data_IF_388207604198
#
_entry.id   IF_388207604198
#
_cell.length_a   1.000
_cell.length_b   1.000
_cell.length_c   1.000
_cell.angle_alpha   90.00
_cell.angle_beta   90.00
_cell.angle_gamma   90.00
#
_symmetry.space_group_name_H-M   'P 1'
#
loop_
_entity.id
_entity.type
_entity.pdbx_description
1 polymer ?
#
# COMPACT_ATOMS: atom_id res chain seq x y z
N UNK A 1 -23.86 22.49 -6.00
CA UNK A 1 -23.34 22.42 -4.39
C UNK A 1 -22.01 21.77 -4.48
N UNK A 2 -21.82 22.76 -4.29
CA UNK A 2 -20.14 22.83 -4.17
C UNK A 2 -19.21 22.57 -2.63
N UNK A 3 -19.23 21.21 -2.88
CA UNK A 3 -18.13 20.43 -1.82
C UNK A 3 -16.94 21.29 -1.32
N UNK A 4 -17.05 21.28 0.28
CA UNK A 4 -16.35 22.32 1.30
C UNK A 4 -14.96 22.13 1.12
N UNK A 5 -13.99 22.96 0.86
CA UNK A 5 -12.47 22.82 0.17
C UNK A 5 -11.95 22.17 1.19
N UNK A 6 -11.91 22.21 2.57
CA UNK A 6 -11.21 21.66 3.54
C UNK A 6 -11.79 20.31 3.76
N UNK A 7 -12.80 19.67 3.46
CA UNK A 7 -13.46 17.97 2.92
C UNK A 7 -12.54 17.52 1.62
N UNK A 8 -12.23 18.27 0.68
CA UNK A 8 -11.68 17.58 -0.28
C UNK A 8 -10.08 17.20 0.28
N UNK A 9 -9.94 18.53 0.63
CA UNK A 9 -8.57 18.28 1.60
C UNK A 9 -8.47 17.40 2.33
N UNK A 10 -8.86 16.66 3.09
CA UNK A 10 -9.05 16.04 3.95
C UNK A 10 -8.97 14.30 3.06
N UNK A 11 -9.94 14.84 2.51
CA UNK A 11 -10.19 13.05 1.68
C UNK A 11 -9.14 12.89 0.57
N UNK A 12 -8.44 13.75 -0.06
CA UNK A 12 -7.42 13.24 -1.06
C UNK A 12 -5.73 13.67 -0.27
N UNK A 13 -5.49 14.44 0.64
CA UNK A 13 -4.45 14.62 1.01
C UNK A 13 -3.37 13.31 1.60
N UNK A 14 -3.71 12.33 2.22
CA UNK A 14 -3.43 10.73 2.55
C UNK A 14 -2.78 10.23 1.14
N UNK A 15 -3.77 9.85 -0.01
CA UNK A 15 -4.10 9.23 -1.11
C UNK A 15 -2.60 10.09 -1.65
N UNK A 16 -2.21 11.30 -2.45
CA UNK A 16 -1.94 11.84 -2.95
C UNK A 16 -0.34 12.10 -2.37
N UNK A 17 -0.06 12.06 -1.11
CA UNK A 17 1.13 11.40 -0.44
C UNK A 17 1.68 9.91 -1.04
N UNK A 18 0.57 8.92 -0.67
CA UNK A 18 0.99 7.58 -1.38
C UNK A 18 1.31 7.66 -2.49
N UNK A 19 0.58 8.51 -3.36
CA UNK A 19 0.64 8.17 -4.88
C UNK A 19 2.37 9.20 -5.24
N UNK A 20 2.52 9.82 -4.34
CA UNK A 20 4.08 10.61 -4.67
C UNK A 20 4.75 9.66 -4.53
N UNK A 21 4.67 8.91 -2.84
CA UNK A 21 5.52 8.21 -2.62
C UNK A 21 6.12 6.74 -3.42
N UNK A 22 5.16 6.39 -3.75
CA UNK A 22 5.39 5.18 -4.52
C UNK A 22 5.67 5.51 -6.33
N UNK A 23 5.09 6.31 -7.11
CA UNK A 23 5.49 7.27 -8.13
C UNK A 23 6.63 7.20 -8.04
N UNK A 24 7.16 8.22 -7.37
CA UNK A 24 9.18 8.20 -6.83
C UNK A 24 9.30 7.34 -7.00
N UNK A 25 9.51 6.13 -6.14
CA UNK A 25 10.23 4.63 -6.08
C UNK A 25 10.39 4.41 -7.42
N UNK A 26 8.99 4.32 -8.15
CA UNK A 26 9.12 3.65 -9.17
C UNK A 26 9.65 4.10 -10.28
N UNK A 27 9.81 5.89 -10.34
CA UNK A 27 10.39 6.49 -11.50
C UNK A 27 11.77 6.77 -11.26
N UNK A 28 12.53 6.35 -9.79
CA UNK A 28 13.54 6.25 -9.77
C UNK A 28 13.98 5.02 -9.91
N UNK A 29 13.87 4.14 -10.67
CA UNK A 29 14.06 2.81 -11.03
C UNK A 29 14.54 1.56 -9.74
N UNK A 30 13.25 2.05 -8.45
CA UNK A 30 13.87 1.35 -7.64
C UNK A 30 12.82 0.50 -7.08
N UNK A 31 13.68 -0.83 -6.32
CA UNK A 31 12.41 -1.87 -6.36
C UNK A 31 12.00 -1.70 -5.18
N UNK A 32 10.74 -1.74 -4.61
CA UNK A 32 10.69 -1.97 -3.39
C UNK A 32 9.83 -3.33 -2.50
N UNK A 33 10.01 -3.94 -1.64
CA UNK A 33 10.04 -5.30 -1.34
C UNK A 33 9.80 -5.11 0.18
N UNK A 34 8.03 -5.54 0.20
CA UNK A 34 7.09 -5.24 1.14
C UNK A 34 6.37 -6.31 1.86
N UNK A 35 5.97 -6.43 2.80
CA UNK A 35 5.48 -7.53 3.42
C UNK A 35 3.33 -7.31 3.01
N UNK A 36 2.85 -8.15 2.88
CA UNK A 36 1.50 -8.08 2.56
C UNK A 36 0.52 -7.16 3.41
N UNK A 37 1.27 -7.47 5.11
CA UNK A 37 0.25 -7.09 5.84
C UNK A 37 0.31 -5.56 6.11
N UNK A 38 1.98 -5.13 5.51
CA UNK A 38 2.31 -3.87 5.35
C UNK A 38 1.97 -2.35 4.55
N UNK A 39 1.40 -3.53 2.91
CA UNK A 39 1.24 -3.42 2.37
C UNK A 39 -0.25 -2.44 2.37
N UNK A 40 -1.31 -3.67 2.58
CA UNK A 40 -2.52 -2.90 3.55
C UNK A 40 -2.56 -1.84 4.18
N UNK A 41 -1.79 -1.87 5.57
CA UNK A 41 -1.72 -0.86 6.18
C UNK A 41 -1.81 0.51 5.32
N UNK A 42 -0.19 0.90 4.78
CA UNK A 42 -0.06 1.66 3.71
C UNK A 42 -0.82 2.22 2.64
N UNK A 43 -1.90 0.86 2.33
CA UNK A 43 -3.03 1.39 1.37
C UNK A 43 -4.33 2.04 2.02
N UNK A 44 -4.71 1.37 4.00
CA UNK A 44 -5.56 1.86 4.17
C UNK A 44 -5.05 3.32 5.11
N UNK A 45 -4.14 3.69 5.39
CA UNK A 45 -3.27 5.29 5.07
C UNK A 45 -3.71 6.45 4.33
N UNK A 46 -3.29 5.35 3.32
CA UNK A 46 -3.71 6.65 1.75
C UNK A 46 -5.52 6.49 1.55
N UNK A 47 -6.38 5.81 1.80
CA UNK A 47 -7.57 5.91 1.85
C UNK A 47 -8.41 6.70 3.20
N UNK A 48 -8.13 6.65 4.04
CA UNK A 48 -7.79 7.38 5.77
C UNK A 48 -8.72 8.66 5.38
N UNK A 49 -8.59 9.55 4.60
CA UNK A 49 -9.30 10.09 4.03
C UNK A 49 -10.81 10.31 3.58
N UNK A 50 -10.60 9.45 2.56
CA UNK A 50 -11.84 9.57 1.53
C UNK A 50 -12.70 8.77 3.05
N UNK A 51 -12.43 7.54 3.74
CA UNK A 51 -12.62 7.11 4.76
C UNK A 51 -13.94 8.01 5.51
N UNK A 52 -13.03 8.80 6.50
CA UNK A 52 -13.57 10.22 6.88
C UNK A 52 -14.31 11.10 6.43
N UNK A 53 -14.18 11.18 5.77
CA UNK A 53 -15.31 11.90 4.89
C UNK A 53 -16.77 11.23 4.05
N UNK A 54 -16.32 9.99 3.86
CA UNK A 54 -17.08 9.47 3.27
C UNK A 54 -18.34 8.44 4.34
N UNK A 55 -17.92 7.03 4.30
CA UNK A 55 -18.45 6.34 5.59
C UNK A 55 -18.45 6.62 7.00
N UNK A 56 -17.30 7.57 7.36
CA UNK A 56 -17.24 8.17 9.25
C UNK A 56 -18.33 8.71 9.05
N UNK A 57 -18.35 9.12 8.25
CA UNK A 57 -19.77 10.36 8.45
C UNK A 57 -21.07 9.49 8.50
N UNK A 58 -21.57 8.75 8.44
CA UNK A 58 -22.56 7.69 7.80
C UNK A 58 -22.82 7.21 9.05
N UNK A 59 -21.71 6.84 9.65
CA UNK A 59 -21.59 6.20 10.95
C UNK A 59 -21.12 6.86 12.13
N UNK A 60 -21.06 8.17 11.76
CA UNK A 60 -21.12 8.84 12.92
C UNK A 60 -22.33 8.93 14.31
N UNK A 61 -21.82 8.74 15.79
CA UNK A 61 -22.61 8.35 16.39
C UNK A 61 -23.00 9.48 17.42
N UNK A 62 -24.23 10.52 16.70
CA UNK A 62 -24.45 12.19 16.92
C UNK A 62 -24.84 11.95 18.55
N UNK A 63 -25.48 10.94 19.56
CA UNK A 63 -26.13 11.14 20.64
C UNK A 63 -24.44 10.57 21.10
N UNK A 64 -23.36 10.64 21.32
CA UNK A 64 -22.32 9.88 21.52
C UNK A 64 -21.29 11.78 21.41
N UNK A 65 -21.50 12.21 20.02
CA UNK A 65 -20.79 13.38 20.42
C UNK A 65 -21.50 14.43 21.15
N UNK A 66 -22.60 14.42 21.43
CA UNK A 66 -22.85 15.73 22.37
C UNK A 66 -22.42 15.47 23.51
N UNK A 67 -21.86 14.19 24.00
CA UNK A 67 -21.41 13.90 25.27
C UNK A 67 -20.05 13.92 25.33
N UNK A 68 -19.48 13.48 24.10
CA UNK A 68 -17.87 13.77 23.77
C UNK A 68 -16.88 14.72 22.95
N UNK A 69 -18.11 15.20 22.64
CA UNK A 69 -17.44 16.31 21.53
C UNK A 69 -16.41 15.66 20.67
N UNK A 70 -15.49 16.33 20.45
CA UNK A 70 -14.39 16.00 19.38
C UNK A 70 -13.45 14.22 19.79
N UNK A 71 -13.73 13.75 21.00
CA UNK A 71 -13.16 12.75 21.40
C UNK A 71 -14.08 11.48 20.68
N UNK A 72 -14.64 11.71 19.82
CA UNK A 72 -15.76 10.35 19.06
C UNK A 72 -14.83 10.54 17.46
N UNK A 73 -14.41 11.50 17.12
CA UNK A 73 -13.35 11.70 16.10
C UNK A 73 -11.59 10.47 16.08
N UNK A 74 -11.70 10.35 17.60
CA UNK A 74 -10.03 9.42 18.43
C UNK A 74 -10.55 8.47 18.64
N UNK A 75 -11.75 7.99 18.73
CA UNK A 75 -12.52 6.94 19.00
C UNK A 75 -13.02 5.99 17.78
N UNK A 76 -13.04 6.67 16.45
CA UNK A 76 -14.13 6.04 15.16
C UNK A 76 -12.41 6.38 14.55
N UNK A 77 -11.15 7.07 14.81
CA UNK A 77 -9.87 6.65 14.28
C UNK A 77 -8.97 5.63 14.36
N UNK A 78 -9.27 5.17 15.91
CA UNK A 78 -9.01 4.28 16.93
C UNK A 78 -10.20 2.71 16.01
N UNK A 79 -11.05 2.99 15.78
CA UNK A 79 -11.73 1.67 15.42
C UNK A 79 -11.34 1.54 14.32
N UNK A 80 -11.38 2.64 13.15
CA UNK A 80 -10.37 2.06 12.00
C UNK A 80 -9.36 1.49 11.68
N UNK A 81 -8.31 1.88 12.77
CA UNK A 81 -6.81 1.32 12.76
C UNK A 81 -7.32 0.18 13.33
N UNK A 82 -7.76 -0.16 14.33
CA UNK A 82 -7.94 -1.58 14.49
C UNK A 82 -8.51 -2.78 12.90
N UNK A 83 -9.74 -1.69 12.42
CA UNK A 83 -10.45 -2.41 11.04
C UNK A 83 -9.35 -2.76 10.40
N UNK A 84 -8.77 -2.02 10.07
CA UNK A 84 -6.97 -2.01 9.37
C UNK A 84 -6.11 -2.87 9.59
N UNK A 85 -5.77 -2.76 10.77
CA UNK A 85 -4.98 -3.93 11.49
C UNK A 85 -5.52 -5.53 11.38
N UNK A 86 -7.01 -5.48 11.84
CA UNK A 86 -7.45 -6.80 11.79
C UNK A 86 -6.98 -7.48 10.33
N UNK A 87 -7.58 -6.62 9.24
CA UNK A 87 -7.53 -6.47 8.10
C UNK A 87 -5.87 -7.55 7.76
N UNK A 88 -5.34 -6.52 7.93
CA UNK A 88 -3.39 -6.62 7.60
C UNK A 88 -2.91 -7.70 8.90
N UNK A 89 -3.98 -8.76 9.43
CA UNK A 89 -3.12 -9.27 10.41
C UNK A 89 -3.94 -11.18 9.92
N UNK A 90 -5.34 -10.72 9.37
CA UNK A 90 -6.04 -11.92 9.13
C UNK A 90 -5.87 -12.08 7.30
N UNK A 91 -4.75 -11.09 6.73
CA UNK A 91 -4.38 -11.47 5.13
C UNK A 91 -3.47 -12.43 5.29
N UNK A 92 -3.49 -13.37 4.35
CA UNK A 92 -2.34 -14.44 4.13
C UNK A 92 -1.08 -13.71 4.19
N UNK A 93 0.15 -14.52 4.51
CA UNK A 93 1.70 -14.01 4.24
C UNK A 93 1.71 -13.95 3.18
N UNK A 94 1.97 -13.18 2.58
CA UNK A 94 3.02 -12.52 1.21
C UNK A 94 3.94 -11.63 1.00
N UNK A 95 4.40 -11.71 0.47
CA UNK A 95 5.64 -10.61 0.03
C UNK A 95 5.19 -9.65 -1.25
N UNK A 96 4.98 -8.51 -1.31
CA UNK A 96 4.68 -7.64 -2.21
C UNK A 96 6.17 -6.69 -2.82
N UNK A 97 6.14 -6.67 -4.00
CA UNK A 97 7.15 -6.06 -4.51
C UNK A 97 6.26 -4.73 -5.84
N UNK A 98 7.08 -4.13 -5.91
CA UNK A 98 6.88 -2.34 -6.38
C UNK A 98 7.70 -2.40 -7.69
N UNK A 99 7.49 -2.19 -8.84
CA UNK A 99 8.68 -1.64 -9.63
C UNK A 99 8.87 -2.49 -10.36
N UNK A 100 8.61 -3.76 -10.78
CA UNK A 100 8.90 -5.07 -11.26
C UNK A 100 7.56 -5.69 -11.94
N UNK A 101 7.77 -6.30 -13.00
CA UNK A 101 7.03 -7.35 -13.36
C UNK A 101 7.38 -8.59 -12.74
N UNK A 102 6.54 -9.57 -12.74
CA UNK A 102 6.64 -11.33 -11.86
C UNK A 102 7.65 -11.66 -12.90
N UNK A 103 7.98 -11.44 -14.54
CA UNK A 103 8.94 -12.07 -15.05
C UNK A 103 10.14 -11.18 -14.80
N UNK A 104 10.41 -10.50 -14.29
CA UNK A 104 11.98 -9.73 -13.58
C UNK A 104 11.74 -10.08 -12.53
N UNK A 105 11.10 -10.48 -11.47
CA UNK A 105 11.55 -10.94 -10.53
C UNK A 105 11.53 -12.37 -10.35
N UNK A 106 11.32 -13.05 -11.32
CA UNK A 106 11.05 -15.08 -10.78
C UNK A 106 12.68 -15.22 -11.18
N UNK A 107 13.81 -14.81 -11.66
CA UNK A 107 15.38 -15.00 -11.49
C UNK A 107 15.83 -14.93 -10.18
N UNK A 108 15.60 -13.34 -9.87
CA UNK A 108 15.66 -12.97 -8.23
C UNK A 108 14.90 -14.03 -7.09
N UNK A 109 13.70 -14.32 -7.45
CA UNK A 109 13.40 -15.38 -6.17
C UNK A 109 13.81 -16.46 -6.25
N UNK A 110 14.41 -17.32 -7.38
CA UNK A 110 14.76 -18.59 -8.04
C UNK A 110 15.94 -18.40 -7.09
N UNK A 111 17.15 -17.50 -7.12
CA UNK A 111 18.57 -17.62 -6.55
C UNK A 111 17.92 -16.77 -4.91
N UNK A 112 17.25 -16.30 -4.71
CA UNK A 112 16.86 -16.01 -3.36
C UNK A 112 16.87 -17.40 -2.58
N UNK A 113 15.83 -18.10 -3.17
CA UNK A 113 14.96 -19.63 -2.94
C UNK A 113 16.51 -20.49 -2.89
N UNK A 114 17.38 -20.27 -3.70
CA UNK A 114 18.54 -21.15 -3.88
C UNK A 114 19.57 -20.92 -2.79
N UNK A 115 19.28 -19.98 -2.02
CA UNK A 115 20.43 -19.38 -0.63
C UNK A 115 19.55 -20.00 0.52
N UNK A 116 18.27 -19.91 0.56
CA UNK A 116 17.50 -20.92 1.39
C UNK A 116 17.45 -22.45 1.40
N UNK A 117 17.54 -22.93 0.09
CA UNK A 117 17.51 -24.50 -0.21
C UNK A 117 17.79 -24.92 -1.61
N UNK A 118 19.47 -25.14 -1.37
CA UNK A 118 20.00 -25.10 -2.10
C UNK A 118 19.72 -26.04 -3.86
N UNK A 119 18.90 -26.88 -3.06
CA UNK A 119 18.33 -28.21 -3.92
C UNK A 119 17.02 -27.26 -4.71
N UNK A 120 16.79 -25.80 -4.47
CA UNK A 120 15.53 -25.40 -5.10
C UNK A 120 15.61 -25.01 -6.61
N UNK A 121 14.20 -25.11 -7.34
CA UNK A 121 14.06 -25.43 -8.45
C UNK A 121 12.70 -24.56 -8.73
N UNK A 122 12.72 -23.95 -10.26
CA UNK A 122 12.01 -23.03 -10.40
C UNK A 122 11.31 -23.95 -11.88
N UNK A 123 9.80 -23.15 -12.18
CA UNK A 123 9.37 -23.11 -13.24
C UNK A 123 8.95 -22.03 -14.10
N UNK A 124 9.40 -21.18 -15.13
CA UNK A 124 9.26 -20.01 -15.44
C UNK A 124 7.67 -19.97 -16.40
N UNK A 125 6.88 -21.09 -16.84
CA UNK A 125 6.18 -21.19 -17.24
C UNK A 125 4.72 -21.19 -16.66
N UNK A 126 4.59 -21.42 -15.53
CA UNK A 126 3.98 -21.65 -14.30
C UNK A 126 4.14 -20.12 -13.59
N UNK A 127 5.47 -19.55 -13.80
CA UNK A 127 6.02 -18.54 -12.33
C UNK A 127 5.96 -18.94 -10.94
N UNK A 128 6.43 -20.33 -10.63
CA UNK A 128 6.42 -21.28 -9.40
C UNK A 128 8.02 -21.72 -9.16
N UNK A 129 8.51 -21.40 -7.73
CA UNK A 129 9.46 -21.72 -7.20
C UNK A 129 9.39 -22.74 -6.37
N UNK A 130 9.87 -24.40 -6.33
CA UNK A 130 9.93 -25.10 -5.18
C UNK A 130 11.17 -25.28 -4.85
N UNK A 131 11.15 -25.57 -3.58
CA UNK A 131 12.00 -25.92 -2.10
C UNK A 131 11.80 -26.74 -1.39
N UNK A 132 12.69 -27.95 -1.96
CA UNK A 132 12.29 -29.24 -1.68
C UNK A 132 12.78 -29.73 -0.46
N UNK A 133 13.46 -29.21 0.48
CA UNK A 133 13.97 -29.41 1.75
C UNK A 133 13.26 -29.10 2.40
N UNK A 134 12.63 -27.54 2.29
CA UNK A 134 11.80 -26.96 3.04
C UNK A 134 9.88 -27.44 3.03
N UNK A 135 10.24 -28.45 1.44
CA UNK A 135 8.83 -28.58 1.42
C UNK A 135 7.86 -27.31 1.04
N UNK A 136 8.03 -26.26 0.55
CA UNK A 136 7.66 -24.97 0.34
C UNK A 136 7.57 -24.94 -1.41
N UNK A 137 6.44 -24.65 -1.80
CA UNK A 137 6.24 -23.88 -2.48
C UNK A 137 5.50 -22.64 -3.06
N UNK A 138 6.20 -21.20 -3.83
CA UNK A 138 6.04 -20.14 -4.19
C UNK A 138 5.71 -20.05 -5.08
N UNK A 139 5.04 -19.10 -5.58
CA UNK A 139 4.19 -17.99 -6.66
C UNK A 139 3.98 -17.03 -6.99
N UNK A 140 4.47 -16.78 -7.99
CA UNK A 140 4.74 -15.57 -8.35
C UNK A 140 3.57 -14.85 -9.48
N UNK A 141 2.37 -13.98 -8.76
CA UNK A 141 1.43 -13.82 -9.11
C UNK A 141 1.59 -12.39 -9.71
N UNK A 142 0.51 -11.50 -10.60
CA UNK A 142 0.24 -10.13 -11.11
C UNK A 142 -0.34 -9.66 -11.99
N UNK A 143 -1.12 -8.92 -11.74
CA UNK A 143 -2.04 -7.95 -13.35
C UNK A 143 -1.50 -8.44 -14.17
N UNK A 144 -1.62 -8.42 -16.20
CA UNK A 144 -1.16 -7.96 -16.50
C UNK A 144 -0.42 -6.80 -17.10
N UNK A 145 0.57 -6.20 -17.39
CA UNK A 145 1.20 -5.45 -17.51
C UNK A 145 1.13 -4.08 -16.38
N UNK A 146 0.78 -4.59 -14.97
CA UNK A 146 1.16 -4.12 -13.99
C UNK A 146 2.90 -4.40 -13.41
N UNK A 147 3.39 -3.46 -13.56
CA UNK A 147 5.08 -3.13 -12.28
C UNK A 147 4.81 -3.11 -10.71
N UNK A 148 4.19 -4.50 -10.44
CA UNK A 148 3.84 -4.78 -9.42
C UNK A 148 3.76 -6.72 -9.63
N UNK A 149 4.53 -6.99 -8.47
CA UNK A 149 4.21 -8.71 -8.19
C UNK A 149 3.89 -9.23 -6.84
N UNK A 150 3.37 -10.34 -6.60
CA UNK A 150 3.11 -10.65 -5.53
C UNK A 150 3.14 -12.23 -4.87
N UNK A 151 4.00 -12.45 -4.16
CA UNK A 151 4.89 -13.74 -4.05
C UNK A 151 3.86 -14.49 -2.75
N UNK A 152 3.47 -15.52 -2.92
CA UNK A 152 2.69 -16.24 -1.98
C UNK A 152 2.92 -17.45 -1.79
N UNK A 153 3.03 -18.48 -0.95
CA UNK A 153 3.20 -19.59 -0.27
C UNK A 153 1.57 -20.63 -1.28
N UNK A 154 1.66 -21.91 -1.22
CA UNK A 154 1.13 -22.62 -0.98
C UNK A 154 0.57 -23.27 0.32
N UNK A 155 1.95 -23.44 0.69
CA UNK A 155 1.84 -24.07 2.33
C UNK A 155 1.09 -23.37 3.09
N UNK A 156 0.17 -23.53 3.96
CA UNK A 156 -0.52 -22.63 4.87
C UNK A 156 0.99 -22.47 6.00
N UNK A 157 0.73 -21.27 7.24
CA UNK A 157 1.47 -21.40 8.20
C UNK A 157 2.64 -21.52 8.35
N UNK A 158 3.70 -20.74 7.25
CA UNK A 158 4.97 -20.86 7.20
C UNK A 158 5.29 -19.98 8.11
N UNK A 159 6.95 -20.14 8.71
CA UNK A 159 6.95 -19.22 10.10
C UNK A 159 7.51 -17.88 9.37
N UNK A 160 7.30 -17.17 10.21
CA UNK A 160 7.90 -15.24 9.82
C UNK A 160 9.31 -15.19 10.00
N UNK A 161 9.72 -16.04 10.04
CA UNK A 161 11.43 -16.32 10.36
C UNK A 161 11.65 -16.74 8.62
N UNK A 162 10.81 -17.61 7.53
CA UNK A 162 11.51 -17.88 6.73
C UNK A 162 10.96 -16.94 5.84
N UNK A 163 9.60 -15.90 5.63
CA UNK A 163 9.23 -14.72 4.74
C UNK A 163 10.37 -13.56 5.00
N UNK A 164 11.08 -13.44 6.14
CA UNK A 164 12.05 -12.31 6.55
C UNK A 164 13.38 -12.56 5.83
N UNK A 165 13.44 -14.00 6.23
CA UNK A 165 15.01 -14.34 5.44
C UNK A 165 14.76 -14.48 3.85
N UNK A 166 13.68 -14.80 3.02
CA UNK A 166 13.30 -14.81 2.02
C UNK A 166 13.37 -13.45 1.42
N UNK A 167 12.70 -12.89 2.40
CA UNK A 167 12.65 -10.79 1.95
C UNK A 167 14.04 -10.35 1.71
N UNK A 168 14.96 -11.11 2.75
CA UNK A 168 16.29 -10.19 2.66
C UNK A 168 16.81 -11.06 1.74
N UNK A 169 17.05 -12.23 1.47
CA UNK A 169 18.12 -12.63 0.54
C UNK A 169 17.43 -11.99 -1.49
N UNK A 170 15.50 -11.89 -1.48
CA UNK A 170 15.38 -11.11 -2.71
C UNK A 170 15.81 -10.27 -2.58
N UNK A 171 15.57 -9.15 -1.67
CA UNK A 171 15.94 -7.58 -1.88
C UNK A 171 17.78 -7.72 -1.74
N UNK A 172 18.18 -8.48 -1.67
CA UNK A 172 19.89 -8.23 -2.06
C UNK A 172 19.94 -8.98 -3.76
N UNK A 173 19.73 -9.73 -4.30
CA UNK A 173 19.34 -9.91 -5.58
C UNK A 173 18.88 -8.85 -6.76
N UNK A 174 17.90 -8.66 -5.88
CA UNK A 174 16.87 -7.70 -6.93
C UNK A 174 17.75 -6.32 -6.90
N UNK A 175 18.47 -5.84 -5.97
CA UNK A 175 19.29 -4.50 -6.18
C UNK A 175 20.39 -5.16 -6.79
N UNK A 176 21.32 -5.93 -7.56
CA UNK A 176 22.24 -6.56 -8.18
C UNK A 176 21.90 -6.40 -9.82
N UNK A 177 20.20 -6.37 -9.93
CA UNK A 177 19.47 -6.47 -11.17
C UNK A 177 19.21 -5.22 -11.52
N UNK A 178 19.65 -4.17 -12.52
CA UNK A 178 19.44 -2.78 -13.14
C UNK A 178 18.36 -3.41 -13.86
N UNK A 179 16.65 -2.48 -13.89
CA UNK A 179 16.05 -3.06 -14.89
C UNK A 179 15.48 -1.45 -15.55
N UNK A 180 15.16 -1.36 -16.35
CA UNK A 180 14.44 0.34 -16.90
C UNK A 180 13.17 0.67 -16.46
N UNK A 181 13.53 1.97 -16.44
CA UNK A 181 12.17 3.11 -15.90
C UNK A 181 11.05 2.97 -16.44
N UNK A 182 10.26 2.18 -15.17
CA UNK A 182 8.37 1.70 -16.31
C UNK A 182 8.15 2.78 -16.08
N UNK A 183 6.55 3.13 -16.82
CA UNK A 183 5.99 3.86 -16.81
C UNK A 183 4.85 4.23 -16.11
N UNK A 184 4.57 3.35 -15.09
CA UNK A 184 3.60 3.50 -14.08
C UNK A 184 3.98 4.28 -13.30
N UNK A 185 5.39 4.48 -12.85
CA UNK A 185 5.54 5.16 -11.66
C UNK A 185 5.26 6.82 -12.12
N UNK A 186 5.34 7.10 -13.61
CA UNK A 186 5.26 8.20 -14.27
C UNK A 186 4.09 8.80 -14.58
N UNK A 187 2.72 7.68 -14.40
CA UNK A 187 1.44 8.02 -14.73
C UNK A 187 0.73 8.15 -13.14
N UNK A 188 1.50 7.40 -11.96
CA UNK A 188 1.15 7.75 -10.70
C UNK A 188 1.56 9.50 -10.15
N UNK A 189 2.88 9.84 -10.51
CA UNK A 189 3.36 10.93 -10.21
C UNK A 189 2.53 11.96 -11.19
N UNK A 190 2.16 11.94 -12.30
CA UNK A 190 0.85 12.75 -13.32
C UNK A 190 0.17 12.32 -12.49
N UNK A 191 -0.92 11.79 -12.55
CA UNK A 191 -2.35 11.03 -11.49
C UNK A 191 -2.00 12.79 -9.65
N UNK A 192 -0.82 12.41 -9.38
CA UNK A 192 -0.80 13.01 -7.84
C UNK A 192 -0.48 14.75 -8.09
N UNK A 193 0.46 15.12 -9.19
CA UNK A 193 0.46 15.90 -9.54
C UNK A 193 -1.16 16.93 -10.18
N UNK A 194 -1.70 16.35 -10.60
CA UNK A 194 -2.96 16.59 -11.08
C UNK A 194 -3.95 17.32 -9.78
N UNK A 195 -3.87 16.01 -8.97
CA UNK A 195 -4.50 16.02 -8.08
C UNK A 195 -4.20 17.22 -6.95
N UNK A 196 -3.14 17.53 -6.87
CA UNK A 196 -2.46 18.56 -5.67
C UNK A 196 -2.67 19.73 -6.92
N UNK A 197 -2.70 20.20 -8.19
CA UNK A 197 -3.11 21.18 -8.73
C UNK A 197 -4.63 21.32 -9.06
N UNK A 198 -5.18 20.76 -8.66
CA UNK A 198 -6.78 20.69 -8.33
C UNK A 198 -7.22 20.65 -6.93
N UNK A 199 -6.49 20.80 -6.14
CA UNK A 199 -6.82 21.10 -4.56
C UNK A 199 -6.08 22.40 -4.25
N UNK A 200 -5.16 22.71 -4.77
CA UNK A 200 -4.70 24.09 -4.99
C UNK A 200 -5.39 24.90 -5.27
N UNK A 201 -6.26 25.11 -6.71
CA UNK A 201 -7.25 25.56 -7.21
C UNK A 201 -8.30 25.63 -6.82
N UNK A 202 -9.17 24.56 -6.29
CA UNK A 202 -9.98 25.01 -5.25
C UNK A 202 -9.82 25.33 -4.38
N UNK A 203 -8.53 25.74 -3.00
CA UNK A 203 -8.36 26.30 -1.74
C UNK A 203 -8.06 27.82 -1.85
N UNK A 204 -7.04 27.75 -3.11
CA UNK A 204 -7.17 29.16 -3.48
C UNK A 204 -8.31 30.39 -3.40
N UNK A 205 -7.87 31.29 -2.71
CA UNK A 205 -9.01 32.56 -2.61
C UNK A 205 -10.06 31.83 -1.63
N UNK A 206 -9.87 30.63 -0.51
CA UNK A 206 -10.70 30.10 0.10
C UNK A 206 -10.33 29.87 1.46
N UNK A 207 -8.63 30.42 1.31
CA UNK A 207 -8.51 30.20 2.77
C UNK A 207 -9.11 30.22 3.90
N UNK A 208 -9.94 31.20 4.05
CA UNK A 208 -10.93 30.97 5.26
C UNK A 208 -11.77 30.08 5.37
N UNK A 209 -12.48 29.54 4.17
CA UNK A 209 -13.49 28.15 4.32
C UNK A 209 -12.67 26.89 4.75
N UNK A 210 -11.62 26.92 4.33
CA UNK A 210 -10.30 25.82 4.98
C UNK A 210 -10.25 26.00 6.29
N UNK A 211 -9.60 26.66 7.32
CA UNK A 211 -9.36 27.16 8.49
C UNK A 211 -10.86 26.69 9.39
N UNK A 212 -12.39 27.44 8.89
CA UNK A 212 -13.27 27.61 9.29
C UNK A 212 -13.81 26.01 9.44
N UNK A 213 -13.29 25.49 7.96
CA UNK A 213 -13.84 24.16 8.49
C UNK A 213 -13.04 22.99 8.97
N UNK A 214 -12.49 23.14 8.95
CA UNK A 214 -11.21 22.25 10.09
C UNK A 214 -11.59 22.46 12.09
N UNK A 215 -12.10 24.01 12.11
CA UNK A 215 -12.61 24.30 13.19
C UNK A 215 -13.93 23.31 13.63
N UNK A 216 -14.85 23.65 12.44
CA UNK A 216 -16.23 23.04 12.74
C UNK A 216 -16.03 21.87 12.86
N UNK A 217 -15.05 21.05 11.70
CA UNK A 217 -14.92 19.62 12.35
C UNK A 217 -14.39 19.04 13.37
N UNK A 218 -13.27 20.01 13.97
CA UNK A 218 -12.82 19.68 14.91
C UNK A 218 -13.70 19.64 16.50
N UNK A 219 -14.34 20.85 16.39
CA UNK A 219 -15.71 21.09 17.55
C UNK A 219 -16.79 20.60 17.38
N UNK A 220 -16.77 19.47 16.39
CA UNK A 220 -18.13 18.48 15.92
C UNK A 220 -17.59 16.98 17.62
#
# INVERSE_FOLDING_TARGET
MSIAPFTILLAFLPLVGYLLLLGAIRMLGRTLITTGSRDIAALGIAISGLVAVGPAELFFPSAAATVFGPYVWVSLAIFYLLCVSLIALTSTPKLVVYGRSPQQIYEPLLRAAQHLDPAASGDPNTMQVHLPTAKVRLRLDSQPGADYAQIFAFEPNLTLSFWNRLQAHLRNEVVESRIPRGVGGLAMLVTAALMIAFLVWQSAGREELVVEGFRKWLSR
#
